data_IF_607202364047
#
_entry.id   IF_607202364047
#
_cell.length_a   1.000
_cell.length_b   1.000
_cell.length_c   1.000
_cell.angle_alpha   90.00
_cell.angle_beta   90.00
_cell.angle_gamma   90.00
#
_symmetry.space_group_name_H-M   'P 1'
#
loop_
_entity.id
_entity.type
_entity.pdbx_description
1 polymer ?
#
# COMPACT_ATOMS: atom_id res chain seq x y z
N UNK A 1 -6.16 0.40 0.72
CA UNK A 1 -6.60 1.71 -0.21
C UNK A 1 -5.29 1.98 -1.08
N UNK A 2 -5.02 2.61 -2.02
CA UNK A 2 -3.80 3.38 -2.70
C UNK A 2 -3.46 4.52 -1.55
N UNK A 3 -4.25 5.15 -0.69
CA UNK A 3 -4.39 6.41 -0.27
C UNK A 3 -4.36 6.60 1.65
N UNK A 4 -4.83 5.35 1.57
CA UNK A 4 -5.35 5.00 3.23
C UNK A 4 -7.33 5.13 3.83
N UNK A 5 -7.52 5.06 3.89
CA UNK A 5 -8.51 5.69 4.99
C UNK A 5 -9.17 7.02 4.90
N UNK A 6 -8.16 7.74 5.48
CA UNK A 6 -7.95 8.94 5.86
C UNK A 6 -7.01 10.06 5.07
N UNK A 7 -6.96 11.54 5.92
CA UNK A 7 -6.37 12.09 4.86
C UNK A 7 -6.79 12.98 3.31
N UNK A 8 -5.57 13.98 2.79
CA UNK A 8 -5.92 14.65 2.12
C UNK A 8 -6.50 14.09 0.55
N UNK A 9 -5.87 12.87 0.35
CA UNK A 9 -5.56 12.11 -1.04
C UNK A 9 -7.01 10.39 -0.90
N UNK A 10 -7.55 11.11 0.28
CA UNK A 10 -8.05 9.63 0.96
C UNK A 10 -9.38 9.81 -0.45
N UNK A 11 -10.04 10.59 -0.93
CA UNK A 11 -10.88 10.09 -2.08
C UNK A 11 -10.36 10.77 -3.30
N UNK A 12 -9.32 10.93 -3.53
CA UNK A 12 -8.57 10.99 -4.80
C UNK A 12 -8.35 10.05 -5.51
N UNK A 13 -8.73 9.70 -6.57
CA UNK A 13 -7.89 8.47 -7.88
C UNK A 13 -6.61 8.13 -7.91
N UNK A 14 -6.19 6.99 -8.23
CA UNK A 14 -4.90 6.72 -8.16
C UNK A 14 -4.93 5.25 -8.88
N UNK A 15 -3.30 5.01 -9.28
CA UNK A 15 -3.11 3.63 -9.41
C UNK A 15 -1.71 3.39 -8.91
N UNK A 16 -1.21 2.71 -8.95
CA UNK A 16 0.06 2.06 -8.52
C UNK A 16 1.80 3.27 -8.58
N UNK A 17 1.42 3.39 -9.74
CA UNK A 17 2.55 5.09 -10.06
C UNK A 17 2.21 6.39 -9.49
N UNK A 18 1.04 6.61 -8.99
CA UNK A 18 1.04 7.33 -8.36
C UNK A 18 1.56 7.50 -6.66
N UNK A 19 0.99 6.83 -6.12
CA UNK A 19 1.49 6.17 -5.12
C UNK A 19 3.08 6.25 -4.90
N UNK A 20 3.51 5.48 -5.53
CA UNK A 20 5.25 5.22 -5.65
C UNK A 20 5.74 6.76 -5.98
N UNK A 21 4.81 7.66 -6.70
CA UNK A 21 5.17 8.92 -6.71
C UNK A 21 5.03 9.76 -5.73
N UNK A 22 4.47 9.45 -4.79
CA UNK A 22 4.57 10.22 -3.16
C UNK A 22 5.20 10.40 -2.32
N UNK A 23 5.48 8.62 -2.52
CA UNK A 23 6.88 7.97 -1.70
C UNK A 23 7.95 7.92 -1.85
N UNK A 24 8.46 8.88 -2.69
CA UNK A 24 9.64 8.76 -3.31
C UNK A 24 9.96 7.82 -4.11
N UNK A 25 9.57 6.62 -4.04
CA UNK A 25 10.17 5.25 -4.33
C UNK A 25 9.88 5.24 -5.77
N UNK A 26 9.23 5.84 -6.54
CA UNK A 26 9.23 5.90 -8.13
C UNK A 26 10.70 6.34 -8.18
N UNK A 27 11.02 7.53 -7.92
CA UNK A 27 12.27 8.39 -8.15
C UNK A 27 13.01 7.57 -8.36
N UNK A 28 13.65 6.89 -7.30
CA UNK A 28 14.99 5.66 -6.95
C UNK A 28 15.01 4.90 -8.21
N UNK A 29 14.08 4.57 -8.97
CA UNK A 29 13.90 3.34 -10.17
C UNK A 29 13.56 4.10 -11.56
N UNK A 30 14.79 3.44 -12.24
CA UNK A 30 15.25 3.95 -13.61
C UNK A 30 16.29 4.29 -13.56
N UNK A 31 16.82 5.15 -14.75
CA UNK A 31 18.24 6.27 -15.24
C UNK A 31 17.81 7.24 -14.44
N UNK A 32 18.98 8.21 -14.61
CA UNK A 32 18.86 9.16 -13.66
C UNK A 32 18.09 10.27 -14.54
N UNK A 33 18.05 10.34 -15.32
CA UNK A 33 16.88 11.47 -16.58
C UNK A 33 15.55 11.02 -16.35
N UNK A 34 14.81 9.80 -16.01
CA UNK A 34 13.88 9.84 -15.74
C UNK A 34 13.18 8.10 -14.76
N UNK A 35 12.33 8.43 -13.87
CA UNK A 35 12.14 7.46 -13.26
C UNK A 35 10.97 6.73 -14.56
N UNK A 36 11.53 5.29 -13.86
CA UNK A 36 10.66 3.90 -14.93
C UNK A 36 9.76 3.17 -13.90
N UNK A 37 8.52 3.14 -14.33
CA UNK A 37 7.58 2.22 -13.37
C UNK A 37 7.98 0.89 -13.21
N UNK A 38 8.05 0.50 -12.14
CA UNK A 38 8.14 -1.65 -12.00
C UNK A 38 7.05 -2.08 -12.68
N UNK A 39 6.25 -1.68 -13.47
CA UNK A 39 4.98 -1.86 -14.17
C UNK A 39 3.87 -1.73 -12.55
N UNK A 40 2.88 -2.49 -11.76
CA UNK A 40 2.70 -2.76 -10.85
C UNK A 40 3.06 -3.37 -9.63
N UNK A 41 3.92 -3.96 -9.61
CA UNK A 41 4.84 -4.80 -8.65
C UNK A 41 5.15 -4.51 -7.25
N UNK A 42 5.62 -2.88 -7.05
CA UNK A 42 6.19 -2.55 -5.53
C UNK A 42 4.13 -2.01 -5.16
N UNK A 43 4.04 -1.34 -5.53
CA UNK A 43 2.83 -0.71 -4.80
C UNK A 43 1.56 -1.65 -4.67
N UNK A 44 0.81 -2.14 -5.87
CA UNK A 44 -0.79 -3.10 -5.78
C UNK A 44 0.08 -4.41 -5.38
N UNK A 45 1.07 -5.21 -5.79
CA UNK A 45 1.59 -6.56 -4.90
C UNK A 45 2.36 -5.70 -4.05
N UNK A 46 3.40 -5.63 -4.03
CA UNK A 46 4.20 -5.72 -2.96
C UNK A 46 3.82 -4.79 -1.69
N UNK A 47 3.47 -3.37 -1.60
CA UNK A 47 3.25 -2.54 -0.76
C UNK A 47 1.45 -2.94 -0.19
N UNK A 48 0.99 -3.14 -1.29
CA UNK A 48 -0.63 -3.45 -1.08
C UNK A 48 -1.26 -4.95 -0.71
N UNK A 49 -0.90 -5.71 -2.08
CA UNK A 49 -1.17 -6.73 -1.76
C UNK A 49 -0.94 -7.60 -0.34
N UNK A 50 0.65 -7.85 -0.37
CA UNK A 50 1.66 -8.43 0.47
C UNK A 50 1.27 -7.75 2.34
N UNK A 51 0.92 -6.45 2.13
CA UNK A 51 0.55 -5.96 3.48
C UNK A 51 -0.61 -5.93 3.77
N UNK A 52 -1.63 -6.25 3.01
CA UNK A 52 -2.90 -6.54 3.30
C UNK A 52 -3.04 -7.97 3.89
N UNK A 53 -2.66 -9.12 3.11
CA UNK A 53 -2.27 -10.29 3.45
C UNK A 53 -1.73 -10.33 5.02
N UNK A 54 -0.96 -9.75 5.55
CA UNK A 54 0.34 -9.66 6.48
C UNK A 54 -1.12 -9.47 7.68
N UNK A 55 -1.63 -8.23 7.37
CA UNK A 55 -2.45 -7.63 8.36
C UNK A 55 -3.40 -8.65 8.84
N UNK A 56 -4.44 -9.48 7.97
CA UNK A 56 -5.36 -10.40 7.70
C UNK A 56 -4.21 -11.45 8.70
N UNK A 57 -3.72 -11.87 7.97
CA UNK A 57 -3.34 -13.22 8.96
C UNK A 57 -2.88 -12.62 10.50
N UNK A 58 -2.30 -11.16 10.66
CA UNK A 58 -1.92 -11.36 12.42
C UNK A 58 -3.10 -10.48 12.58
N UNK A 59 -4.24 -10.29 12.14
CA UNK A 59 -5.75 -10.23 12.46
C UNK A 59 -6.26 -11.33 12.79
N UNK A 60 -6.36 -12.35 12.23
CA UNK A 60 -7.01 -13.28 12.49
C UNK A 60 -6.34 -14.48 13.93
N UNK A 61 -5.05 -14.14 14.08
CA UNK A 61 -3.86 -14.69 15.25
C UNK A 61 -4.27 -13.92 16.27
N UNK A 62 -4.62 -12.72 16.00
CA UNK A 62 -5.54 -11.53 17.49
C UNK A 62 -6.87 -11.91 17.95
N UNK A 63 -7.41 -12.32 16.57
CA UNK A 63 -9.03 -12.41 17.11
C UNK A 63 -9.37 -14.33 17.50
N UNK A 64 -8.32 -15.25 17.24
CA UNK A 64 -8.00 -16.19 17.75
C UNK A 64 -8.09 -16.25 19.03
N UNK A 65 -7.36 -15.41 19.38
CA UNK A 65 -6.90 -15.26 21.03
C UNK A 65 -7.83 -14.12 21.84
N UNK A 66 -8.42 -13.00 21.39
CA UNK A 66 -9.55 -12.35 21.95
C UNK A 66 -11.09 -12.43 21.86
N UNK A 67 -11.21 -13.32 21.10
CA UNK A 67 -12.37 -13.32 20.42
C UNK A 67 -13.06 -12.05 19.66
N UNK A 68 -12.50 -11.50 19.43
CA UNK A 68 -12.74 -10.27 18.88
C UNK A 68 -12.15 -9.62 17.30
N UNK A 69 -12.44 -9.31 16.16
CA UNK A 69 -11.95 -8.30 14.85
C UNK A 69 -11.59 -7.21 15.46
N UNK A 70 -10.96 -7.01 14.34
CA UNK A 70 -10.54 -5.51 14.10
C UNK A 70 -9.95 -4.93 12.55
N UNK A 71 -10.14 -3.96 12.36
CA UNK A 71 -9.90 -3.60 10.86
C UNK A 71 -8.32 -3.10 10.71
N UNK A 72 -8.36 -3.55 9.41
CA UNK A 72 -7.04 -3.48 8.71
C UNK A 72 -7.20 -2.88 8.22
N UNK A 73 -6.67 -1.07 8.12
CA UNK A 73 -6.48 -0.49 6.90
C UNK A 73 -4.81 -1.01 6.53
N UNK A 74 -4.60 -1.14 5.02
CA UNK A 74 -3.40 -1.30 4.32
C UNK A 74 -3.21 0.21 3.18
N UNK A 75 -2.10 0.83 3.06
CA UNK A 75 -2.48 2.05 1.71
C UNK A 75 -1.55 1.51 0.98
N UNK A 76 -1.41 1.52 0.19
CA UNK A 76 -0.25 1.37 -0.85
C UNK A 76 1.05 2.63 -0.27
N UNK A 77 0.71 3.63 -0.35
CA UNK A 77 1.60 5.01 -0.07
C UNK A 77 1.91 4.79 1.27
N UNK A 78 1.74 3.72 2.48
CA UNK A 78 2.34 3.52 3.68
C UNK A 78 3.90 3.08 3.43
#
# INVERSE_FOLDING_TARGET
TGWGQDGPLAKAAGHDITYLAVTGALAAIGPEERPVPPLNLVGDYGGGALYLVAGILAGLLSAGRTGRGQVVDAAICD
#
